data_IF_989303423390
#
_entry.id   IF_989303423390
#
_cell.length_a   1.000
_cell.length_b   1.000
_cell.length_c   1.000
_cell.angle_alpha   90.00
_cell.angle_beta   90.00
_cell.angle_gamma   90.00
#
_symmetry.space_group_name_H-M   'P 1'
#
loop_
_entity.id
_entity.type
_entity.pdbx_description
1 polymer ?
#
# COMPACT_ATOMS: atom_id res chain seq x y z
N UNK A 1 -19.40 62.27 15.37
CA UNK A 1 -18.43 60.77 15.84
C UNK A 1 -18.70 60.00 14.87
N UNK A 2 -18.47 59.54 14.28
CA UNK A 2 -18.63 58.09 13.10
C UNK A 2 -17.76 57.30 14.05
N UNK A 3 -18.62 56.21 14.34
CA UNK A 3 -17.49 55.18 14.92
C UNK A 3 -17.37 53.78 13.57
N UNK A 4 -15.99 53.93 13.59
CA UNK A 4 -15.28 52.88 12.83
C UNK A 4 -15.87 51.39 13.19
N UNK A 5 -16.54 50.64 12.64
CA UNK A 5 -16.98 49.09 12.82
C UNK A 5 -15.71 48.67 11.62
N UNK A 6 -14.89 47.92 12.91
CA UNK A 6 -13.57 46.88 12.32
C UNK A 6 -14.49 45.65 12.49
N UNK A 7 -14.82 45.28 11.21
CA UNK A 7 -14.98 43.49 11.25
C UNK A 7 -13.86 42.85 10.93
N UNK A 8 -13.64 42.37 12.23
CA UNK A 8 -12.48 41.06 11.54
C UNK A 8 -13.31 39.66 11.19
N UNK A 9 -12.40 39.68 10.00
CA UNK A 9 -12.23 38.59 9.57
C UNK A 9 -11.55 37.04 10.01
N UNK A 10 -11.97 36.52 10.73
CA UNK A 10 -11.69 35.15 11.66
C UNK A 10 -11.43 34.30 10.65
N UNK A 11 -10.83 34.22 10.03
CA UNK A 11 -9.84 32.50 8.99
C UNK A 11 -10.09 31.20 10.05
N UNK A 12 -11.02 30.71 10.26
CA UNK A 12 -10.98 29.30 10.65
C UNK A 12 -10.72 28.47 9.93
N UNK A 13 -8.73 28.44 9.73
CA UNK A 13 -8.10 27.43 9.02
C UNK A 13 -8.29 26.69 9.82
N UNK A 14 -9.44 25.34 10.05
CA UNK A 14 -9.81 23.98 10.46
C UNK A 14 -8.16 23.41 9.31
N UNK A 15 -7.31 23.24 10.00
CA UNK A 15 -6.60 22.43 9.63
C UNK A 15 -6.70 20.74 9.89
N UNK A 16 -7.55 19.96 8.93
CA UNK A 16 -7.89 18.65 8.90
C UNK A 16 -6.13 17.78 9.00
N UNK A 17 -5.85 17.76 10.65
CA UNK A 17 -4.45 17.04 10.63
C UNK A 17 -5.32 15.35 10.39
N UNK A 18 -5.25 15.22 8.95
CA UNK A 18 -5.10 13.58 8.92
C UNK A 18 -4.16 13.06 9.71
N UNK A 19 -5.07 12.16 10.67
CA UNK A 19 -3.85 10.97 11.68
C UNK A 19 -3.09 10.15 10.40
N UNK A 20 -2.31 10.15 10.81
CA UNK A 20 -0.94 9.57 10.20
C UNK A 20 -0.51 8.59 11.18
N UNK A 21 -1.01 6.74 11.03
CA UNK A 21 -0.82 5.65 11.83
C UNK A 21 0.46 4.79 10.56
N UNK A 22 1.39 4.51 11.40
CA UNK A 22 2.52 3.58 11.13
C UNK A 22 2.15 1.99 11.45
N UNK A 23 2.21 0.94 10.27
CA UNK A 23 1.59 0.12 10.89
C UNK A 23 3.66 -0.79 9.99
N UNK A 24 4.05 -1.70 11.63
CA UNK A 24 4.88 -2.34 11.61
C UNK A 24 4.26 -3.59 11.27
N UNK A 25 5.21 -4.26 10.38
CA UNK A 25 5.53 -6.27 10.33
C UNK A 25 6.41 -6.56 11.11
N UNK A 26 6.51 -7.15 12.42
CA UNK A 26 7.41 -7.28 12.64
C UNK A 26 7.96 -8.56 12.59
N UNK A 27 6.94 -9.52 11.84
CA UNK A 27 8.03 -10.94 11.35
C UNK A 27 9.03 -10.58 10.06
N UNK A 28 9.33 -9.57 9.44
CA UNK A 28 9.74 -9.22 8.19
C UNK A 28 10.36 -7.91 8.16
N UNK A 29 10.35 -7.38 9.37
CA UNK A 29 11.23 -5.90 9.38
C UNK A 29 10.67 -4.99 8.71
N UNK A 30 9.39 -4.66 8.32
CA UNK A 30 8.79 -3.66 7.46
C UNK A 30 8.15 -2.68 8.02
N UNK A 31 7.72 -1.44 7.63
CA UNK A 31 6.77 -1.20 7.81
C UNK A 31 6.42 -0.12 6.63
N UNK A 32 5.37 0.51 7.21
CA UNK A 32 4.93 1.34 6.33
C UNK A 32 3.52 2.49 6.64
N UNK A 33 3.02 3.37 6.33
CA UNK A 33 2.08 4.76 6.97
C UNK A 33 0.76 4.59 6.11
N UNK A 34 0.03 4.78 6.57
CA UNK A 34 -1.20 4.46 6.23
C UNK A 34 -2.50 6.01 6.85
N UNK A 35 -3.16 6.18 6.27
CA UNK A 35 -4.23 7.07 6.81
C UNK A 35 -5.59 6.94 7.68
N UNK A 36 -5.60 5.47 7.87
CA UNK A 36 -6.91 4.13 8.19
C UNK A 36 -6.13 3.52 9.32
N UNK A 37 -7.12 2.81 10.50
CA UNK A 37 -6.56 1.89 11.12
C UNK A 37 -6.44 0.35 10.14
N UNK A 38 -5.52 -0.21 9.99
CA UNK A 38 -5.55 -1.98 9.75
C UNK A 38 -5.68 -2.31 10.54
N UNK A 39 -6.46 -3.02 10.63
CA UNK A 39 -6.37 -4.35 11.72
C UNK A 39 -6.32 -5.88 11.10
N UNK A 40 -5.42 -6.48 11.61
CA UNK A 40 -4.64 -8.12 10.92
C UNK A 40 -6.01 -9.16 10.57
N UNK A 41 -5.91 -9.76 9.76
CA UNK A 41 -6.81 -10.82 9.45
C UNK A 41 -6.32 -11.99 9.25
N UNK A 42 -6.33 -13.28 9.69
CA UNK A 42 -6.46 -14.92 8.90
C UNK A 42 -6.79 -14.98 7.71
N UNK A 43 -5.91 -15.32 6.69
CA UNK A 43 -5.44 -15.37 5.59
C UNK A 43 -5.68 -16.71 4.97
N UNK A 44 -5.84 -17.72 5.98
CA UNK A 44 -4.94 -19.21 6.16
C UNK A 44 -4.02 -19.55 5.26
N UNK A 45 -3.34 -18.62 5.27
CA UNK A 45 -1.30 -18.86 4.88
C UNK A 45 -0.40 -18.81 6.50
N UNK A 46 0.08 -19.81 6.09
CA UNK A 46 1.36 -19.11 7.29
C UNK A 46 2.30 -18.30 6.56
N UNK A 47 2.51 -17.82 4.98
CA UNK A 47 3.54 -17.14 4.78
C UNK A 47 2.57 -15.98 3.82
N UNK A 48 1.44 -15.72 4.34
CA UNK A 48 1.01 -14.46 3.97
C UNK A 48 0.28 -13.77 5.73
N UNK A 49 0.62 -12.18 5.51
CA UNK A 49 0.40 -11.79 6.60
C UNK A 49 -0.78 -10.76 6.20
N UNK A 50 -1.63 -10.87 5.95
CA UNK A 50 -3.20 -10.17 5.79
C UNK A 50 -3.55 -9.04 7.29
N UNK A 51 -3.74 -7.82 6.39
CA UNK A 51 -4.40 -6.46 6.94
C UNK A 51 -5.60 -6.21 6.20
N UNK A 52 -6.72 -5.99 7.19
CA UNK A 52 -7.64 -4.77 6.25
C UNK A 52 -8.00 -4.04 6.78
N UNK A 53 -9.03 -2.85 6.26
CA UNK A 53 -9.42 -1.95 7.20
C UNK A 53 -11.06 -1.69 6.25
N UNK A 54 -11.94 -2.25 7.69
CA UNK A 54 -13.47 -2.33 7.63
C UNK A 54 -14.07 -0.79 7.13
N UNK A 55 -15.16 -0.56 6.07
CA UNK A 55 -16.18 0.52 6.24
C UNK A 55 -17.21 0.10 7.63
N UNK A 56 -16.70 1.46 8.79
CA UNK A 56 -17.82 1.03 9.93
C UNK A 56 -19.58 0.51 9.79
N UNK A 57 -19.76 -0.66 10.25
CA UNK A 57 -21.10 -1.05 9.99
C UNK A 57 -21.39 -1.70 8.60
N UNK A 58 -19.96 -2.03 7.45
CA UNK A 58 -20.56 -2.49 6.50
C UNK A 58 -19.52 -4.16 6.66
N UNK A 59 -19.83 -4.69 6.24
CA UNK A 59 -18.99 -6.18 5.37
C UNK A 59 -17.86 -5.73 4.63
N UNK A 60 -18.09 -4.59 4.07
CA UNK A 60 -17.08 -4.07 3.12
C UNK A 60 -15.42 -3.56 3.40
N UNK A 61 -15.03 -2.90 2.40
CA UNK A 61 -12.98 -2.99 2.78
C UNK A 61 -13.16 -1.82 2.27
N UNK A 62 -12.57 -0.88 2.94
CA UNK A 62 -11.94 0.36 1.86
C UNK A 62 -10.81 0.15 1.54
N UNK A 63 -9.51 -0.67 2.09
CA UNK A 63 -8.49 -1.37 1.79
C UNK A 63 -8.20 -2.73 1.98
N UNK A 64 -7.58 -3.60 1.45
CA UNK A 64 -6.66 -4.63 1.76
C UNK A 64 -4.93 -4.65 1.96
N UNK A 65 -4.06 -5.08 2.66
CA UNK A 65 -2.81 -5.86 2.43
C UNK A 65 -2.89 -6.75 2.38
N UNK A 66 -2.15 -7.86 1.75
CA UNK A 66 -1.70 -8.91 1.44
C UNK A 66 -0.51 -9.37 1.54
N UNK A 67 0.30 -9.66 2.37
CA UNK A 67 2.25 -9.59 2.56
C UNK A 67 2.40 -11.30 2.22
N UNK A 68 2.87 -11.64 1.11
CA UNK A 68 3.44 -13.16 0.86
C UNK A 68 5.23 -12.85 1.00
N UNK A 69 5.57 -13.76 1.80
CA UNK A 69 6.88 -14.21 1.64
C UNK A 69 7.68 -15.46 0.87
N UNK A 70 8.69 -14.76 0.22
CA UNK A 70 8.93 -15.89 -0.33
C UNK A 70 10.68 -15.98 -0.68
N UNK A 71 11.43 -17.25 -0.63
CA UNK A 71 12.75 -17.50 -0.84
C UNK A 71 13.22 -16.55 -2.57
N UNK A 72 14.37 -15.90 -2.47
CA UNK A 72 14.54 -15.20 -3.42
C UNK A 72 15.00 -16.74 -4.51
N UNK A 73 15.48 -17.49 -4.51
CA UNK A 73 16.46 -18.70 -5.13
C UNK A 73 15.24 -19.89 -5.77
N UNK A 74 13.91 -19.46 -4.92
CA UNK A 74 12.83 -20.55 -5.42
C UNK A 74 11.99 -19.91 -6.83
N UNK A 75 11.89 -19.27 -7.12
CA UNK A 75 11.72 -18.47 -8.46
C UNK A 75 12.12 -17.43 -8.99
N UNK A 76 12.64 -17.26 -10.68
CA UNK A 76 13.06 -16.48 -11.34
C UNK A 76 13.10 -15.32 -12.00
N UNK A 77 12.74 -14.39 -10.61
CA UNK A 77 12.91 -13.30 -10.28
C UNK A 77 13.67 -12.60 -10.90
N UNK A 78 13.84 -12.22 -12.43
CA UNK A 78 14.58 -11.34 -12.79
C UNK A 78 15.69 -10.54 -12.24
N UNK A 79 17.25 -10.12 -12.67
CA UNK A 79 17.94 -9.16 -12.02
C UNK A 79 16.75 -7.63 -11.70
N UNK A 80 16.24 -7.69 -12.85
CA UNK A 80 15.67 -6.43 -13.10
C UNK A 80 14.00 -6.11 -12.30
N UNK A 81 14.13 -5.78 -10.53
CA UNK A 81 13.07 -5.72 -9.92
C UNK A 81 11.66 -4.89 -10.08
N UNK A 82 11.24 -4.17 -11.86
CA UNK A 82 10.74 -3.69 -12.23
C UNK A 82 10.22 -4.81 -12.87
N UNK A 83 11.27 -5.15 -13.60
CA UNK A 83 10.37 -6.79 -14.32
C UNK A 83 9.66 -7.83 -13.75
N UNK A 84 10.34 -7.93 -12.65
CA UNK A 84 9.99 -8.91 -11.87
C UNK A 84 8.31 -8.24 -11.08
N UNK A 85 8.52 -7.45 -10.80
CA UNK A 85 7.35 -6.78 -10.46
C UNK A 85 5.72 -6.70 -11.09
N UNK A 86 6.21 -6.40 -12.25
CA UNK A 86 5.39 -6.05 -13.29
C UNK A 86 5.24 -7.56 -13.82
N UNK A 87 6.04 -8.84 -13.64
CA UNK A 87 5.62 -10.38 -13.82
C UNK A 87 4.40 -10.98 -12.83
N UNK A 88 5.16 -10.57 -11.36
CA UNK A 88 4.20 -10.82 -10.39
C UNK A 88 2.33 -10.48 -10.54
N UNK A 89 2.52 -8.87 -10.97
CA UNK A 89 0.94 -8.45 -11.16
C UNK A 89 0.55 -9.01 -12.35
N UNK A 90 1.13 -9.44 -13.08
CA UNK A 90 0.31 -10.52 -14.20
C UNK A 90 -0.02 -11.72 -13.95
N UNK A 91 0.50 -12.31 -13.29
CA UNK A 91 1.04 -13.98 -12.55
C UNK A 91 -0.12 -13.89 -11.30
N UNK A 92 -0.55 -12.69 -10.71
CA UNK A 92 -1.97 -12.53 -9.71
C UNK A 92 -2.92 -11.97 -10.65
N UNK A 93 -2.84 -12.19 -11.96
CA UNK A 93 -4.04 -11.91 -12.84
C UNK A 93 -4.64 -10.51 -13.00
N UNK A 94 -3.76 -9.55 -12.37
CA UNK A 94 -4.39 -8.48 -12.41
C UNK A 94 -4.05 -7.43 -13.86
N UNK A 95 -4.66 -6.95 -14.27
CA UNK A 95 -4.95 -5.94 -15.75
C UNK A 95 -4.13 -4.88 -15.36
N UNK A 96 -4.11 -4.00 -16.99
CA UNK A 96 -3.38 -3.01 -17.16
C UNK A 96 -2.62 -2.36 -15.98
N UNK A 97 -1.38 -3.49 -16.25
CA UNK A 97 -0.28 -2.63 -15.13
C UNK A 97 0.52 -1.80 -15.58
N UNK A 98 -0.02 -0.53 -15.28
CA UNK A 98 1.34 0.82 -14.89
C UNK A 98 2.35 0.79 -14.33
N UNK A 99 3.77 1.35 -15.13
CA UNK A 99 4.96 1.50 -14.37
C UNK A 99 4.73 2.84 -12.62
N UNK A 100 4.88 1.99 -11.66
CA UNK A 100 4.22 3.02 -10.41
C UNK A 100 6.22 3.53 -10.28
N UNK A 101 7.23 2.88 -10.46
CA UNK A 101 8.45 3.00 -9.99
C UNK A 101 9.13 2.44 -9.12
N UNK A 102 10.14 2.89 -8.38
CA UNK A 102 11.06 2.43 -7.16
C UNK A 102 10.77 2.88 -6.18
N UNK A 103 10.83 1.92 -4.99
CA UNK A 103 10.48 2.27 -3.55
C UNK A 103 11.34 3.40 -2.83
N UNK A 104 11.00 4.84 -2.65
CA UNK A 104 11.80 5.44 -2.24
C UNK A 104 12.87 5.83 -0.70
N UNK A 105 12.64 4.33 -0.11
CA UNK A 105 13.11 3.75 1.20
C UNK A 105 14.09 2.51 1.01
N UNK A 106 13.14 1.39 0.15
CA UNK A 106 13.90 0.07 -0.15
C UNK A 106 14.75 0.38 -1.91
N UNK A 107 16.29 0.24 -1.90
CA UNK A 107 17.14 0.16 -2.97
C UNK A 107 15.92 -0.90 -3.60
N UNK A 108 16.10 -2.26 -3.66
CA UNK A 108 15.89 -3.46 -4.46
C UNK A 108 14.28 -3.66 -4.03
N UNK A 109 13.55 -2.26 -4.03
CA UNK A 109 12.05 -2.38 -4.09
C UNK A 109 11.35 -1.56 -5.22
N UNK A 110 10.65 -2.16 -6.20
CA UNK A 110 9.82 -1.49 -6.55
C UNK A 110 8.24 -1.92 -6.86
N UNK A 111 7.54 -0.71 -7.27
CA UNK A 111 5.76 -0.82 -7.31
C UNK A 111 5.83 -0.97 -8.74
N UNK A 112 4.00 -1.31 -9.25
CA UNK A 112 3.47 -1.08 -10.03
C UNK A 112 2.29 -0.63 -9.46
N UNK A 113 1.17 -0.09 -10.32
CA UNK A 113 -0.16 0.15 -10.10
C UNK A 113 -1.13 -0.70 -11.18
N UNK A 114 -1.72 -1.37 -10.70
CA UNK A 114 -2.72 -2.63 -11.75
C UNK A 114 -4.20 -2.50 -11.13
N UNK A 115 -4.84 -3.16 -12.00
CA UNK A 115 -6.12 -3.07 -11.51
C UNK A 115 -6.75 -4.53 -11.82
N UNK A 116 -7.81 -4.98 -10.58
CA UNK A 116 -8.23 -6.02 -10.40
C UNK A 116 -9.79 -5.95 -10.82
N UNK A 117 -9.87 -6.59 -11.46
CA UNK A 117 -11.48 -6.90 -12.53
C UNK A 117 -12.35 -7.81 -12.22
N UNK A 118 -13.26 -7.52 -10.98
CA UNK A 118 -14.04 -8.64 -10.69
C UNK A 118 -15.94 -8.44 -11.28
N UNK A 119 -16.51 -8.91 -11.92
CA UNK A 119 -17.64 -8.34 -12.27
C UNK A 119 -17.45 -7.15 -13.03
N UNK A 120 -18.46 -6.29 -12.17
CA UNK A 120 -18.84 -5.06 -12.67
C UNK A 120 -18.10 -3.70 -11.72
N UNK A 121 -16.96 -4.20 -11.07
CA UNK A 121 -16.16 -3.56 -10.05
C UNK A 121 -14.58 -3.84 -10.93
N UNK A 122 -14.23 -2.26 -10.71
CA UNK A 122 -12.92 -2.21 -11.21
C UNK A 122 -11.80 -1.42 -10.17
N UNK A 123 -10.96 -2.13 -9.01
CA UNK A 123 -10.31 -2.12 -7.90
C UNK A 123 -8.93 -1.92 -8.29
N UNK A 124 -8.37 -0.67 -8.12
CA UNK A 124 -7.17 -0.02 -8.16
C UNK A 124 -6.39 -1.13 -7.08
N UNK A 125 -5.22 -1.46 -7.56
CA UNK A 125 -4.06 -2.48 -7.10
C UNK A 125 -2.95 -2.12 -7.03
N UNK A 126 -2.38 -1.65 -6.08
CA UNK A 126 -0.89 -1.62 -5.89
C UNK A 126 -0.17 -2.84 -5.17
N UNK A 127 1.10 -3.55 -6.51
CA UNK A 127 1.81 -4.77 -6.20
C UNK A 127 2.99 -3.74 -5.56
N UNK A 128 3.80 -4.28 -4.91
CA UNK A 128 5.24 -4.01 -4.08
C UNK A 128 5.34 -5.19 -4.58
N UNK A 129 7.25 -5.25 -4.84
CA UNK A 129 8.36 -6.39 -5.02
C UNK A 129 9.06 -5.56 -4.17
N UNK A 130 9.75 -6.24 -3.07
CA UNK A 130 10.70 -5.95 -2.48
C UNK A 130 11.83 -7.51 -2.10
N UNK A 131 13.18 -7.34 -2.58
CA UNK A 131 14.22 -8.29 -2.61
C UNK A 131 15.51 -7.80 -1.05
N UNK A 132 15.38 -8.55 -0.24
CA UNK A 132 16.32 -8.57 0.78
C UNK A 132 17.19 -9.30 0.92
N UNK A 133 18.34 -9.04 -0.02
CA UNK A 133 19.22 -9.44 -0.62
C UNK A 133 20.05 -10.34 0.47
N UNK A 134 20.07 -9.54 1.74
CA UNK A 134 21.07 -9.64 2.95
C UNK A 134 20.60 -10.43 3.75
N UNK A 135 19.46 -11.10 3.49
CA UNK A 135 18.92 -12.17 4.45
C UNK A 135 17.97 -12.77 3.23
N UNK A 136 18.40 -13.35 1.57
CA UNK A 136 18.07 -14.30 0.85
C UNK A 136 16.29 -14.55 0.78
N UNK A 137 15.52 -13.42 0.94
CA UNK A 137 14.33 -13.33 0.97
C UNK A 137 13.73 -12.14 0.10
N UNK A 138 12.33 -12.54 -0.45
CA UNK A 138 11.73 -11.45 -0.91
C UNK A 138 10.19 -11.47 -0.79
N UNK A 139 9.61 -10.36 -0.94
CA UNK A 139 8.70 -10.00 -0.52
C UNK A 139 7.16 -9.36 -1.35
N UNK A 140 6.16 -10.08 -1.29
CA UNK A 140 5.17 -9.46 -2.52
C UNK A 140 3.91 -8.78 -1.66
N UNK A 141 3.52 -7.53 -1.56
CA UNK A 141 2.82 -6.98 -1.04
C UNK A 141 1.48 -6.22 -2.10
N UNK A 142 0.76 -7.06 -1.85
CA UNK A 142 -0.53 -6.86 -2.79
C UNK A 142 -1.72 -5.13 -1.72
N UNK A 143 -1.74 -4.73 -2.31
CA UNK A 143 -2.48 -3.58 -2.29
C UNK A 143 -3.56 -3.07 -2.68
N UNK A 144 -5.06 -3.48 -2.18
CA UNK A 144 -6.09 -3.31 -2.49
C UNK A 144 -7.00 -2.18 -2.24
N UNK A 145 -7.32 -0.92 -3.40
CA UNK A 145 -8.01 -0.01 -2.67
C UNK A 145 -9.63 0.55 -3.73
N UNK A 146 -10.25 -0.33 -2.54
CA UNK A 146 -11.72 -0.67 -3.03
C UNK A 146 -12.83 -0.01 -2.73
N UNK A 147 -11.78 1.55 -1.71
CA UNK A 147 -12.63 2.92 -2.12
C UNK A 147 -12.32 3.44 -3.49
N UNK A 148 -11.26 2.85 -3.84
CA UNK A 148 -10.83 3.46 -5.21
C UNK A 148 -10.20 4.53 -5.36
N UNK A 149 -9.80 5.26 -3.69
CA UNK A 149 -8.71 6.09 -3.39
C UNK A 149 -7.17 5.94 -4.08
N UNK A 150 -6.79 5.91 -5.43
CA UNK A 150 -5.63 5.58 -6.17
C UNK A 150 -4.65 6.73 -5.33
N UNK A 151 -4.99 7.79 -4.82
CA UNK A 151 -3.98 8.89 -4.00
C UNK A 151 -3.33 8.27 -2.51
N UNK A 152 -4.21 7.98 -2.02
CA UNK A 152 -4.08 7.73 -0.86
C UNK A 152 -3.52 5.91 -0.73
N UNK A 153 -3.77 5.06 -1.61
CA UNK A 153 -2.63 4.02 -1.99
C UNK A 153 -1.60 4.19 -2.63
N UNK A 154 -1.53 5.29 -3.07
CA UNK A 154 -0.14 5.43 -3.40
C UNK A 154 0.90 5.79 -2.63
N UNK A 155 0.35 6.89 -1.31
CA UNK A 155 1.15 6.90 -0.49
C UNK A 155 1.65 5.46 0.47
N UNK A 156 0.63 4.87 0.27
CA UNK A 156 0.64 3.53 1.24
C UNK A 156 2.10 3.03 0.38
N UNK A 157 1.49 2.79 -0.50
CA UNK A 157 2.67 1.62 -1.62
C UNK A 157 3.95 2.52 -1.52
N UNK A 158 4.35 3.93 -1.40
CA UNK A 158 5.47 4.52 -1.45
C UNK A 158 6.30 4.91 -0.45
N UNK A 159 5.76 4.55 1.03
CA UNK A 159 5.80 4.47 2.44
C UNK A 159 6.52 3.18 3.07
N UNK A 160 6.29 1.91 1.98
CA UNK A 160 6.92 0.95 2.73
C UNK A 160 8.87 1.02 2.96
N UNK A 161 8.81 0.81 3.91
CA UNK A 161 10.09 0.51 4.62
C UNK A 161 10.86 -0.46 5.32
N UNK A 162 12.31 -1.12 5.62
CA UNK A 162 12.57 -1.76 6.39
C UNK A 162 12.78 -0.85 7.82
N UNK A 163 12.36 -1.78 9.10
CA UNK A 163 12.72 -1.02 10.15
C UNK A 163 14.41 -1.37 10.22
N UNK A 164 14.76 -0.08 10.98
CA UNK A 164 16.60 -0.06 11.16
C UNK A 164 16.58 -0.65 12.75
#
# INVERSE_FOLDING_TARGET
MKTTYITGFALFFSLFLMAQHTITVDAIELSFETTVIFKKYDTGSDNVLGYHNKIKNSDDENYAIDIELFKIDTQDYSNDIKEATTLIAKQLGFTDVEDGGKLPFIENGYYVLAYDRFADEITPVYIIFIKNEAINEAYEATLYCYNKNKKDGLKMARSFKFLD
#
